data_IF_678798536744
#
_entry.id   IF_678798536744
#
_cell.length_a   1.000
_cell.length_b   1.000
_cell.length_c   1.000
_cell.angle_alpha   90.00
_cell.angle_beta   90.00
_cell.angle_gamma   90.00
#
_symmetry.space_group_name_H-M   'P 1'
#
loop_
_entity.id
_entity.type
_entity.pdbx_description
1 polymer ?
#
# COMPACT_ATOMS: atom_id res chain seq x y z
N UNK A 1 28.29 7.64 59.84
CA UNK A 1 27.44 8.05 58.54
C UNK A 1 25.65 8.64 59.01
N UNK A 2 25.45 10.11 58.09
CA UNK A 2 24.42 10.45 58.63
C UNK A 2 23.19 9.65 57.65
N UNK A 3 21.91 10.15 58.04
CA UNK A 3 20.65 9.47 57.10
C UNK A 3 20.43 9.94 55.99
N UNK A 4 21.12 11.37 56.08
CA UNK A 4 21.20 12.56 54.87
C UNK A 4 21.90 11.99 53.78
N UNK A 5 23.21 12.09 54.02
CA UNK A 5 24.08 11.47 53.31
C UNK A 5 23.76 10.02 52.33
N UNK A 6 23.42 9.18 52.90
CA UNK A 6 22.91 7.93 52.65
C UNK A 6 21.65 7.93 51.69
N UNK A 7 20.56 8.78 51.83
CA UNK A 7 19.36 9.11 50.81
C UNK A 7 19.98 10.27 49.53
N UNK A 8 21.46 11.04 49.75
CA UNK A 8 21.95 11.60 48.48
C UNK A 8 22.59 10.91 47.87
N UNK A 9 23.34 9.95 48.31
CA UNK A 9 23.84 8.73 47.49
C UNK A 9 23.38 7.85 46.59
N UNK A 10 21.81 7.54 47.43
CA UNK A 10 20.73 6.43 47.18
C UNK A 10 20.04 7.66 45.83
N UNK A 11 20.17 8.28 45.79
CA UNK A 11 19.49 9.21 45.00
C UNK A 11 20.26 9.36 43.30
N UNK A 12 21.93 9.61 43.42
CA UNK A 12 22.91 9.50 42.50
C UNK A 12 22.70 7.80 42.10
N UNK A 13 22.74 7.13 42.20
CA UNK A 13 22.56 5.45 42.13
C UNK A 13 21.38 5.82 41.29
N UNK A 14 20.14 6.13 42.05
CA UNK A 14 18.89 5.81 40.95
C UNK A 14 19.42 6.27 39.38
N UNK A 15 19.10 7.85 39.64
CA UNK A 15 19.67 8.68 38.53
C UNK A 15 20.85 8.21 37.73
N UNK A 16 21.97 7.59 38.27
CA UNK A 16 23.00 6.37 37.30
C UNK A 16 21.96 5.67 36.45
N UNK A 17 21.50 4.63 37.04
CA UNK A 17 20.65 3.48 36.61
C UNK A 17 19.70 3.96 35.53
N UNK A 18 18.75 4.70 36.29
CA UNK A 18 17.90 5.26 34.65
C UNK A 18 18.35 5.61 33.27
N UNK A 19 19.39 6.71 33.66
CA UNK A 19 20.00 7.18 32.83
C UNK A 19 20.92 6.22 31.54
N UNK A 20 21.50 5.18 32.66
CA UNK A 20 22.25 3.97 31.96
C UNK A 20 20.65 2.81 31.78
N UNK A 21 19.84 2.88 31.51
CA UNK A 21 18.68 1.86 30.69
C UNK A 21 18.25 2.73 29.71
N UNK A 22 17.95 3.99 29.93
CA UNK A 22 17.93 5.05 28.49
C UNK A 22 18.40 5.08 27.93
N UNK A 23 19.91 4.98 27.74
CA UNK A 23 20.59 4.78 27.10
C UNK A 23 21.35 3.49 25.99
N UNK A 24 21.00 2.48 27.08
CA UNK A 24 20.94 1.25 26.70
C UNK A 24 19.83 0.99 25.55
N UNK A 25 18.62 1.47 25.88
CA UNK A 25 17.08 1.23 25.05
C UNK A 25 17.45 2.08 23.89
N UNK A 26 17.85 3.36 23.73
CA UNK A 26 18.12 4.33 22.73
C UNK A 26 19.12 3.50 21.90
N UNK A 27 20.24 3.15 22.33
CA UNK A 27 21.58 2.36 21.26
C UNK A 27 20.43 1.01 21.01
N UNK A 28 20.13 0.26 21.62
CA UNK A 28 19.08 -1.13 20.98
C UNK A 28 18.32 -0.52 19.50
N UNK A 29 17.18 0.83 20.20
CA UNK A 29 16.32 1.25 18.96
C UNK A 29 17.11 1.39 17.73
N UNK A 30 18.19 2.22 18.18
CA UNK A 30 19.04 3.00 17.00
C UNK A 30 19.46 1.73 15.77
N UNK A 31 20.37 0.86 17.02
CA UNK A 31 20.54 -0.34 16.30
C UNK A 31 19.65 -1.40 15.37
N UNK A 32 18.39 -1.55 16.22
CA UNK A 32 17.33 -1.70 15.49
C UNK A 32 16.72 -1.15 14.09
N UNK A 33 16.93 0.21 13.80
CA UNK A 33 16.04 0.88 12.72
C UNK A 33 17.14 0.76 11.84
N UNK A 34 18.53 0.16 11.85
CA UNK A 34 19.72 0.35 11.26
C UNK A 34 20.06 -1.24 10.62
N UNK A 35 19.54 -2.19 11.79
CA UNK A 35 19.34 -3.24 11.49
C UNK A 35 17.93 -3.93 10.22
N UNK A 36 17.09 -3.01 10.44
CA UNK A 36 15.71 -3.12 9.49
C UNK A 36 16.19 -2.61 8.29
N UNK A 37 16.89 -1.54 8.31
CA UNK A 37 17.39 -0.67 7.06
C UNK A 37 18.06 -1.66 6.16
N UNK A 38 19.41 -2.34 6.55
CA UNK A 38 19.90 -3.25 6.13
C UNK A 38 19.42 -4.47 5.76
N UNK A 39 18.63 -5.30 6.35
CA UNK A 39 17.39 -6.36 6.12
C UNK A 39 16.86 -5.91 4.69
N UNK A 40 15.80 -4.91 5.04
CA UNK A 40 15.32 -4.17 3.52
C UNK A 40 15.88 -4.35 2.45
N UNK A 41 17.66 -3.48 2.82
CA UNK A 41 18.06 -3.34 1.41
C UNK A 41 19.13 -4.54 1.06
N UNK A 42 19.18 -5.61 1.54
CA UNK A 42 19.70 -6.65 1.25
C UNK A 42 18.21 -7.63 1.07
N UNK A 43 17.47 -7.55 1.42
CA UNK A 43 16.10 -8.62 1.00
C UNK A 43 15.86 -8.10 -0.37
N UNK A 44 15.57 -6.65 -0.87
CA UNK A 44 15.51 -5.94 -1.88
C UNK A 44 16.97 -6.37 -2.94
N UNK A 45 18.11 -6.12 -2.83
CA UNK A 45 18.86 -7.38 -3.43
C UNK A 45 18.96 -8.44 -3.85
N UNK A 46 18.67 -9.13 -2.53
CA UNK A 46 18.77 -10.50 -2.89
C UNK A 46 17.60 -11.28 -3.55
N UNK A 47 16.20 -10.35 -3.75
CA UNK A 47 14.94 -10.33 -4.53
C UNK A 47 15.46 -10.24 -5.90
N UNK A 48 16.36 -9.59 -6.03
CA UNK A 48 17.04 -8.31 -7.48
C UNK A 48 18.00 -9.81 -8.28
N UNK A 49 18.74 -10.39 -7.20
CA UNK A 49 19.87 -11.49 -7.85
C UNK A 49 18.89 -12.78 -8.01
N UNK A 50 17.96 -13.03 -7.10
CA UNK A 50 17.14 -14.64 -6.89
C UNK A 50 15.85 -14.52 -7.74
N UNK A 51 15.37 -14.01 -8.13
CA UNK A 51 13.87 -13.87 -9.00
C UNK A 51 13.36 -13.46 -10.09
N UNK A 52 13.22 -11.83 -10.18
CA UNK A 52 12.57 -11.26 -10.69
C UNK A 52 13.03 -9.74 -11.97
N UNK A 53 14.40 -10.00 -11.83
CA UNK A 53 14.85 -8.89 -12.72
C UNK A 53 15.33 -9.37 -14.67
N UNK A 54 13.88 -10.41 -14.75
CA UNK A 54 13.68 -10.25 -16.54
C UNK A 54 13.55 -8.41 -16.46
N UNK A 55 14.69 -8.06 -17.53
CA UNK A 55 13.99 -6.95 -17.83
C UNK A 55 12.73 -7.19 -18.43
N UNK A 56 11.48 -5.79 -18.55
CA UNK A 56 10.22 -6.31 -18.60
C UNK A 56 10.27 -6.73 -20.12
N UNK A 57 10.31 -8.09 -20.27
CA UNK A 57 10.46 -8.29 -22.03
C UNK A 57 9.37 -6.95 -22.57
N UNK A 58 9.23 -6.81 -23.73
CA UNK A 58 8.84 -6.24 -24.38
C UNK A 58 7.88 -6.65 -24.54
N UNK A 59 7.22 -7.87 -24.63
CA UNK A 59 5.99 -8.34 -25.63
C UNK A 59 5.53 -8.72 -24.36
N UNK A 60 5.56 -8.56 -22.68
CA UNK A 60 4.83 -8.66 -21.57
C UNK A 60 4.20 -7.16 -21.73
N UNK A 61 5.13 -6.08 -21.89
CA UNK A 61 4.36 -4.67 -21.77
C UNK A 61 3.62 -4.56 -23.13
N UNK A 62 3.33 -4.76 -23.80
CA UNK A 62 2.43 -5.14 -24.71
C UNK A 62 1.25 -5.90 -24.23
N UNK A 63 1.41 -6.89 -23.90
CA UNK A 63 0.28 -7.73 -22.95
C UNK A 63 -0.25 -6.93 -22.24
N UNK A 64 0.51 -6.18 -21.34
CA UNK A 64 0.10 -5.68 -20.28
C UNK A 64 -1.34 -4.26 -20.86
N UNK A 65 -0.42 -3.46 -21.90
CA UNK A 65 -1.35 -2.58 -22.69
C UNK A 65 -2.55 -3.05 -23.22
N UNK A 66 -2.67 -3.69 -24.10
CA UNK A 66 -3.57 -4.44 -24.37
C UNK A 66 -4.76 -5.55 -23.17
N UNK A 67 -4.36 -5.32 -22.31
CA UNK A 67 -5.41 -5.91 -21.09
C UNK A 67 -5.87 -4.70 -20.45
N UNK A 68 -4.93 -3.22 -20.60
CA UNK A 68 -5.32 -1.92 -20.24
C UNK A 68 -6.58 -1.20 -20.76
N UNK A 69 -6.03 -1.62 -22.29
CA UNK A 69 -6.83 -1.02 -23.07
C UNK A 69 -8.23 -2.00 -23.27
N UNK A 70 -8.52 -3.51 -23.23
CA UNK A 70 -8.97 -4.18 -23.15
C UNK A 70 -10.71 -4.34 -22.17
N UNK A 71 -9.73 -4.05 -20.94
CA UNK A 71 -10.73 -3.34 -19.85
C UNK A 71 -11.71 -1.68 -20.12
N UNK A 72 -10.35 -0.80 -20.20
CA UNK A 72 -11.35 0.49 -20.83
C UNK A 72 -12.29 0.09 -21.61
N UNK A 73 -11.60 -0.39 -22.97
CA UNK A 73 -13.10 -1.13 -23.89
C UNK A 73 -14.47 -1.84 -23.59
N UNK A 74 -14.29 -2.49 -22.80
CA UNK A 74 -15.50 -3.11 -22.44
C UNK A 74 -15.97 -2.57 -21.58
N UNK A 75 -15.91 -1.20 -20.60
CA UNK A 75 -16.55 -0.36 -19.86
C UNK A 75 -17.40 0.35 -20.60
N UNK A 76 -16.23 0.92 -21.98
CA UNK A 76 -17.08 2.29 -22.66
C UNK A 76 -18.33 1.48 -23.35
N UNK A 77 -18.08 0.15 -23.82
CA UNK A 77 -19.12 -0.50 -24.52
C UNK A 77 -20.57 -0.50 -23.31
N UNK A 78 -20.33 -1.08 -21.98
CA UNK A 78 -21.71 -1.61 -21.27
C UNK A 78 -21.07 -1.21 -19.65
N UNK A 79 -21.01 0.12 -19.36
CA UNK A 79 -20.68 1.08 -17.87
C UNK A 79 -21.46 0.48 -17.52
N UNK A 80 -22.70 0.22 -17.27
CA UNK A 80 -23.73 -0.01 -16.61
C UNK A 80 -23.53 -1.54 -15.88
N UNK A 81 -22.93 -2.94 -16.38
CA UNK A 81 -22.55 -4.02 -15.99
C UNK A 81 -21.60 -4.07 -15.08
N UNK A 82 -21.49 -4.85 -13.91
CA UNK A 82 -20.89 -5.11 -12.96
C UNK A 82 -19.48 -5.80 -13.46
N UNK A 83 -19.64 -6.70 -14.63
CA UNK A 83 -18.15 -7.10 -14.80
C UNK A 83 -17.74 -5.95 -15.95
N UNK A 84 -17.70 -5.03 -16.45
CA UNK A 84 -17.34 -4.10 -17.56
C UNK A 84 -16.98 -3.54 -16.61
N UNK A 85 -17.52 -2.62 -15.19
CA UNK A 85 -16.69 -2.12 -13.93
C UNK A 85 -15.92 -2.83 -13.39
N UNK A 86 -15.83 -4.20 -13.40
CA UNK A 86 -15.06 -4.87 -12.43
C UNK A 86 -13.77 -4.75 -12.99
N UNK A 87 -13.51 -5.06 -14.79
CA UNK A 87 -12.72 -4.96 -15.50
C UNK A 87 -12.28 -3.42 -15.90
N UNK A 88 -12.94 -2.60 -15.67
CA UNK A 88 -12.20 -1.20 -15.80
C UNK A 88 -11.17 -0.84 -14.77
N UNK A 89 -12.31 -1.20 -13.60
CA UNK A 89 -10.95 -1.04 -12.57
C UNK A 89 -9.35 -1.73 -12.00
N UNK A 90 -9.98 -3.15 -12.62
CA UNK A 90 -8.33 -3.80 -12.13
C UNK A 90 -7.92 -3.52 -13.31
N UNK A 91 -8.27 -2.98 -14.42
CA UNK A 91 -7.16 -2.35 -15.85
C UNK A 91 -6.51 -1.26 -15.15
N UNK A 92 -7.27 0.00 -14.49
CA UNK A 92 -6.92 1.11 -13.85
C UNK A 92 -5.73 0.92 -13.15
N UNK A 93 -5.83 -0.16 -11.87
CA UNK A 93 -4.87 -0.73 -11.11
C UNK A 93 -4.22 -1.13 -11.45
N UNK A 94 -4.17 -2.01 -12.90
CA UNK A 94 -2.68 -2.71 -13.24
C UNK A 94 -2.42 -1.34 -14.17
N UNK A 95 -2.76 -0.41 -14.72
CA UNK A 95 -2.44 0.85 -15.43
C UNK A 95 -1.51 1.69 -14.48
N UNK A 96 -1.83 2.07 -13.23
CA UNK A 96 -1.00 2.76 -12.44
C UNK A 96 0.08 1.93 -11.75
N UNK A 97 -0.27 0.60 -11.46
CA UNK A 97 0.95 -0.22 -10.60
C UNK A 97 2.01 -0.74 -12.10
N UNK A 98 1.87 -0.44 -13.20
CA UNK A 98 2.58 -0.70 -14.55
C UNK A 98 3.02 0.62 -15.06
N UNK A 99 2.63 2.00 -14.63
CA UNK A 99 3.12 3.11 -15.80
C UNK A 99 3.08 2.57 -16.83
N UNK A 100 1.52 2.02 -17.20
CA UNK A 100 0.76 2.55 -18.29
C UNK A 100 -0.15 3.42 -18.36
N UNK A 101 -0.42 3.97 -19.76
CA UNK A 101 -1.25 5.38 -19.87
C UNK A 101 -1.09 6.34 -18.59
N UNK A 102 -1.73 7.25 -18.91
CA UNK A 102 -1.88 8.43 -17.84
C UNK A 102 -2.74 7.94 -16.55
N UNK A 103 -1.63 8.26 -15.30
CA UNK A 103 -2.34 7.92 -14.07
C UNK A 103 -3.42 9.06 -13.41
N UNK A 104 -3.60 10.13 -14.18
CA UNK A 104 -4.75 11.24 -13.88
C UNK A 104 -6.57 10.69 -14.92
N UNK A 105 -5.51 9.51 -16.54
CA UNK A 105 -7.44 9.17 -16.32
C UNK A 105 -7.66 8.16 -15.94
N UNK A 106 -6.59 7.07 -15.54
CA UNK A 106 -6.98 6.07 -14.27
C UNK A 106 -7.80 6.57 -13.31
N UNK A 107 -6.95 6.97 -12.65
CA UNK A 107 -7.61 7.64 -11.58
C UNK A 107 -9.11 8.63 -12.15
N UNK A 108 -9.28 9.44 -12.62
CA UNK A 108 -10.56 9.63 -13.27
C UNK A 108 -11.72 8.76 -13.42
N UNK A 109 -11.08 7.22 -14.44
CA UNK A 109 -11.80 6.42 -14.64
C UNK A 109 -12.54 5.39 -13.17
N UNK A 110 -11.38 5.81 -12.44
CA UNK A 110 -12.37 5.12 -10.68
C UNK A 110 -13.08 5.78 -10.25
N UNK A 111 -12.89 7.16 -10.31
CA UNK A 111 -13.89 8.03 -9.93
C UNK A 111 -15.21 8.27 -10.08
N UNK A 112 -15.08 8.13 -11.72
CA UNK A 112 -16.34 8.27 -12.22
C UNK A 112 -17.38 6.29 -12.18
N UNK A 113 -16.42 5.60 -11.78
CA UNK A 113 -16.90 4.15 -11.80
C UNK A 113 -17.50 4.16 -10.36
N UNK A 114 -16.64 4.76 -9.40
CA UNK A 114 -17.34 4.57 -7.58
C UNK A 114 -18.58 6.07 -7.53
N UNK A 115 -18.81 6.67 -8.20
CA UNK A 115 -19.62 7.48 -8.56
C UNK A 115 -20.88 7.19 -8.83
N UNK A 116 -20.76 6.27 -9.91
CA UNK A 116 -22.25 5.39 -10.14
C UNK A 116 -22.20 4.57 -9.21
N UNK A 117 -21.58 3.91 -8.13
CA UNK A 117 -21.63 2.65 -7.61
C UNK A 117 -22.52 3.07 -6.52
N UNK A 118 -22.12 4.10 -5.73
CA UNK A 118 -22.27 5.28 -4.65
C UNK A 118 -23.99 5.40 -4.88
N UNK A 119 -24.52 5.67 -6.12
CA UNK A 119 -25.84 6.00 -6.55
C UNK A 119 -26.36 5.03 -7.23
N UNK A 120 -26.07 3.37 -7.42
CA UNK A 120 -26.85 2.69 -7.94
C UNK A 120 -26.45 1.34 -7.18
N UNK A 121 -26.05 1.37 -6.16
CA UNK A 121 -25.30 0.33 -5.31
C UNK A 121 -24.42 -0.47 -5.55
N UNK A 122 -23.71 -0.82 -5.32
CA UNK A 122 -22.48 -2.11 -5.66
C UNK A 122 -23.14 -3.56 -5.52
N UNK A 123 -22.66 -4.16 -6.49
CA UNK A 123 -23.26 -5.70 -6.66
C UNK A 123 -21.83 -6.35 -5.93
N UNK A 124 -22.38 -7.41 -5.48
CA UNK A 124 -21.30 -8.44 -4.73
C UNK A 124 -19.83 -8.97 -5.68
N UNK A 125 -20.50 -9.38 -7.49
CA UNK A 125 -19.30 -9.24 -8.19
C UNK A 125 -18.33 -8.47 -8.46
N UNK A 126 -18.48 -7.15 -8.10
CA UNK A 126 -17.05 -5.69 -8.14
C UNK A 126 -16.70 -6.09 -6.86
N UNK A 127 -16.62 -6.12 -5.76
CA UNK A 127 -16.01 -6.40 -4.47
C UNK A 127 -14.61 -6.58 -4.66
N UNK A 128 -14.43 -7.34 -5.17
CA UNK A 128 -12.90 -7.76 -5.21
C UNK A 128 -12.11 -6.71 -5.63
N UNK A 129 -12.60 -6.12 -7.21
CA UNK A 129 -12.67 -5.25 -8.00
C UNK A 129 -12.06 -3.65 -7.08
N UNK A 130 -12.91 -3.94 -6.23
CA UNK A 130 -12.97 -2.56 -5.51
C UNK A 130 -12.20 -2.52 -4.07
N UNK A 131 -11.77 -3.84 -3.72
CA UNK A 131 -10.50 -4.04 -2.92
C UNK A 131 -8.75 -4.10 -3.09
N UNK A 132 -9.22 -4.49 -4.54
CA UNK A 132 -7.57 -4.02 -5.20
C UNK A 132 -7.41 -2.29 -5.80
N UNK A 133 -8.78 -1.91 -6.06
CA UNK A 133 -8.65 -0.23 -6.01
C UNK A 133 -8.21 0.14 -4.29
N UNK A 134 -8.81 -0.29 -3.36
CA UNK A 134 -8.72 0.67 -2.43
C UNK A 134 -6.81 0.17 -1.65
N UNK A 135 -6.33 -0.96 -2.21
CA UNK A 135 -4.85 -0.93 -1.64
C UNK A 135 -4.17 -0.59 -2.90
N UNK A 136 -4.58 -0.44 -4.18
CA UNK A 136 -3.68 0.20 -5.08
C UNK A 136 -3.66 1.91 -5.17
N UNK A 137 -4.66 2.67 -4.30
CA UNK A 137 -5.09 3.92 -4.52
C UNK A 137 -5.90 4.44 -4.10
N UNK A 138 -4.65 4.57 -2.05
CA UNK A 138 -5.30 4.90 -1.59
C UNK A 138 -6.59 5.97 -0.97
N UNK A 139 -6.53 7.18 -1.67
CA UNK A 139 -7.44 7.84 -1.95
C UNK A 139 -9.18 8.08 -1.75
N UNK A 140 -8.97 6.21 -2.67
CA UNK A 140 -10.57 6.41 -2.62
C UNK A 140 -10.75 5.10 -1.70
N UNK A 141 -10.31 4.98 -0.81
CA UNK A 141 -10.68 4.03 0.48
C UNK A 141 -11.87 4.42 0.81
N UNK A 142 -12.15 5.84 1.78
CA UNK A 142 -13.09 5.64 2.02
C UNK A 142 -14.21 6.15 1.64
N UNK A 143 -13.93 6.39 0.19
CA UNK A 143 -15.81 5.70 -0.74
C UNK A 143 -15.89 4.67 -0.82
N UNK A 144 -14.42 3.79 -1.17
CA UNK A 144 -15.05 2.06 -1.52
C UNK A 144 -15.46 1.37 -0.18
N UNK A 145 -15.17 1.71 1.10
CA UNK A 145 -15.27 1.14 2.44
C UNK A 145 -17.11 0.86 2.58
N UNK A 146 -17.63 1.86 2.72
CA UNK A 146 -19.08 1.64 2.55
C UNK A 146 -19.72 0.79 1.57
N UNK A 147 -19.47 0.91 0.38
CA UNK A 147 -19.83 -0.17 -0.93
C UNK A 147 -19.48 -1.28 -0.46
N UNK A 148 -18.46 -2.07 -0.17
CA UNK A 148 -17.75 -3.27 0.41
C UNK A 148 -18.97 -3.50 1.48
N UNK A 149 -19.18 -2.78 2.11
CA UNK A 149 -20.29 -3.21 3.77
C UNK A 149 -21.94 -3.47 3.09
N UNK A 150 -21.82 -3.03 1.88
CA UNK A 150 -23.23 -3.16 1.49
C UNK A 150 -23.56 -4.50 0.75
N UNK A 151 -24.39 -5.05 1.15
CA UNK A 151 -24.90 -6.61 0.79
C UNK A 151 -25.70 -6.63 -0.48
#
# INVERSE_FOLDING_TARGET
MSFREGLLQARGQIAFTAALIVSTAAIIYLEGIDTTARIREQVVADIAVTGSAGQPDVRSRSALEAAVDSGRTVYEANPQVPFAQAAALNAAVLGVSQGIGVVAEHHRLVDEIIGTLETSGADAAIHPALGLVAAAMPQFETRISPLLASN
#
